data_IF_734570896448
#
_entry.id   IF_734570896448
#
_cell.length_a   1.000
_cell.length_b   1.000
_cell.length_c   1.000
_cell.angle_alpha   90.00
_cell.angle_beta   90.00
_cell.angle_gamma   90.00
#
_symmetry.space_group_name_H-M   'P 1'
#
loop_
_entity.id
_entity.type
_entity.pdbx_description
1 polymer ?
#
# COMPACT_ATOMS: atom_id res chain seq x y z
N UNK A 1 6.14 -19.07 13.99
CA UNK A 1 6.30 -19.00 12.61
C UNK A 1 7.31 -19.72 12.19
N UNK A 2 6.70 -20.49 10.92
CA UNK A 2 7.62 -21.45 10.16
C UNK A 2 7.92 -20.81 8.73
N UNK A 3 9.28 -21.42 8.13
CA UNK A 3 10.17 -20.66 7.30
C UNK A 3 9.17 -20.50 5.88
N UNK A 4 8.54 -21.78 5.93
CA UNK A 4 6.89 -21.29 4.61
C UNK A 4 5.71 -20.27 4.95
N UNK A 5 5.62 -19.86 6.02
CA UNK A 5 4.70 -18.90 6.34
C UNK A 5 5.54 -17.33 6.18
N UNK A 6 6.75 -17.66 6.60
CA UNK A 6 7.66 -16.20 6.22
C UNK A 6 7.92 -16.50 4.95
N UNK A 7 8.10 -17.04 4.19
CA UNK A 7 8.28 -16.72 2.66
C UNK A 7 6.81 -16.20 2.16
N UNK A 8 5.47 -16.69 2.58
CA UNK A 8 4.53 -16.21 1.90
C UNK A 8 4.08 -14.38 2.13
N UNK A 9 4.54 -14.39 3.67
CA UNK A 9 4.40 -12.75 4.36
C UNK A 9 5.25 -12.18 3.36
N UNK A 10 6.28 -12.33 2.85
CA UNK A 10 7.60 -12.16 2.19
C UNK A 10 6.73 -11.28 0.70
N UNK A 11 6.37 -12.62 0.21
CA UNK A 11 5.67 -12.06 -1.03
C UNK A 11 3.87 -11.28 -0.97
N UNK A 12 3.41 -11.51 -0.10
CA UNK A 12 2.15 -10.82 0.47
C UNK A 12 2.50 -8.99 0.42
N UNK A 13 3.99 -9.03 1.60
CA UNK A 13 4.57 -7.80 1.20
C UNK A 13 4.70 -7.07 0.36
N UNK A 14 5.18 -7.63 -0.54
CA UNK A 14 5.78 -7.02 -2.17
C UNK A 14 4.47 -6.57 -2.91
N UNK A 15 3.54 -7.55 -2.94
CA UNK A 15 2.04 -7.22 -3.56
C UNK A 15 1.42 -5.69 -2.85
N UNK A 16 1.61 -5.87 -1.36
CA UNK A 16 0.77 -4.81 -0.65
C UNK A 16 1.41 -3.65 -0.97
N UNK A 17 2.98 -3.75 -0.84
CA UNK A 17 4.10 -2.35 -1.47
C UNK A 17 3.56 -2.03 -2.95
N UNK A 18 3.35 -2.84 -3.44
CA UNK A 18 3.30 -2.34 -4.99
C UNK A 18 1.56 -1.64 -5.48
N UNK A 19 0.50 -2.14 -4.56
CA UNK A 19 -0.67 -1.80 -4.39
C UNK A 19 -0.60 -0.47 -3.73
N UNK A 20 0.10 -0.21 -2.74
CA UNK A 20 0.39 0.97 -1.56
C UNK A 20 1.13 2.26 -2.64
N UNK A 21 1.79 1.63 -3.22
CA UNK A 21 2.32 3.13 -4.78
C UNK A 21 1.51 2.93 -6.15
N UNK A 22 0.62 2.33 -6.42
CA UNK A 22 -0.60 2.16 -7.06
C UNK A 22 -1.34 3.11 -6.43
N UNK A 23 -1.80 3.00 -5.55
CA UNK A 23 -3.01 3.71 -4.47
C UNK A 23 -2.75 5.00 -5.03
N UNK A 24 -1.54 5.34 -4.16
CA UNK A 24 -0.75 6.69 -3.71
C UNK A 24 -0.61 7.33 -5.10
N UNK A 25 -0.64 6.67 -6.11
CA UNK A 25 -0.20 7.57 -7.41
C UNK A 25 -1.57 7.77 -8.25
N UNK A 26 -2.15 6.90 -7.84
CA UNK A 26 -3.63 7.49 -8.97
C UNK A 26 -4.21 8.21 -7.65
N UNK A 27 -4.49 8.21 -6.28
CA UNK A 27 -5.17 9.10 -5.66
C UNK A 27 -4.53 10.56 -6.02
N UNK A 28 -3.39 10.86 -5.72
CA UNK A 28 -2.57 12.07 -6.75
C UNK A 28 -3.10 12.35 -7.98
N UNK A 29 -3.14 11.43 -8.87
CA UNK A 29 -3.57 11.93 -10.34
C UNK A 29 -5.36 12.32 -10.40
N UNK A 30 -5.97 11.49 -9.42
CA UNK A 30 -7.72 12.13 -9.35
C UNK A 30 -7.79 13.54 -8.53
N UNK A 31 -7.14 14.09 -7.38
CA UNK A 31 -7.27 14.92 -6.59
C UNK A 31 -6.46 16.16 -7.74
N UNK A 32 -5.33 15.71 -9.20
CA UNK A 32 -4.88 16.81 -9.25
C UNK A 32 -6.32 17.06 -10.81
N UNK A 33 -6.78 16.03 -11.06
CA UNK A 33 -7.88 15.98 -11.97
C UNK A 33 -9.52 16.39 -11.36
N UNK A 34 -9.58 16.33 -10.21
CA UNK A 34 -10.58 17.28 -9.38
C UNK A 34 -10.18 18.79 -9.43
N UNK A 35 -8.92 18.91 -9.51
CA UNK A 35 -8.26 20.63 -8.98
C UNK A 35 -8.84 20.73 -10.53
N UNK A 36 -8.14 20.14 -11.60
CA UNK A 36 -8.94 20.56 -12.82
C UNK A 36 -10.01 21.10 -13.55
N UNK A 37 -11.02 19.77 -12.94
CA UNK A 37 -12.25 19.97 -13.37
C UNK A 37 -12.82 20.96 -12.17
N UNK A 38 -12.44 21.43 -11.12
CA UNK A 38 -12.88 22.41 -10.08
C UNK A 38 -12.67 24.33 -11.23
N UNK A 39 -12.00 24.18 -11.91
CA UNK A 39 -11.91 25.19 -12.58
C UNK A 39 -12.60 25.44 -13.60
N UNK A 40 -13.28 24.54 -14.42
CA UNK A 40 -14.12 24.51 -16.10
C UNK A 40 -15.81 24.82 -15.15
N UNK A 41 -16.24 25.83 -15.97
CA UNK A 41 -18.03 25.98 -15.42
C UNK A 41 -18.27 24.77 -16.07
N UNK A 42 -19.14 24.30 -16.04
CA UNK A 42 -19.62 23.35 -16.40
C UNK A 42 -21.45 23.06 -15.35
N UNK A 43 -22.50 22.90 -16.46
CA UNK A 43 -23.88 23.37 -15.74
C UNK A 43 -23.94 21.28 -15.23
N UNK A 44 -23.14 20.68 -14.90
CA UNK A 44 -23.30 19.08 -14.20
C UNK A 44 -22.23 19.02 -13.13
N UNK A 45 -21.52 20.05 -12.90
CA UNK A 45 -20.29 19.92 -12.10
C UNK A 45 -20.72 19.20 -10.72
N UNK A 46 -21.90 19.38 -10.20
CA UNK A 46 -22.14 18.56 -8.74
C UNK A 46 -21.51 17.24 -8.66
N UNK A 47 -22.65 16.77 -9.70
CA UNK A 47 -22.29 15.16 -10.48
C UNK A 47 -21.12 14.44 -10.53
N UNK A 48 -20.16 15.26 -11.26
CA UNK A 48 -19.26 15.06 -11.62
C UNK A 48 -18.13 14.98 -10.26
N UNK A 49 -18.21 15.74 -9.55
CA UNK A 49 -17.27 16.47 -8.36
C UNK A 49 -18.00 15.23 -7.47
N UNK A 50 -19.13 14.83 -7.22
CA UNK A 50 -19.34 13.41 -6.46
C UNK A 50 -18.60 12.41 -6.72
N UNK A 51 -18.72 12.45 -8.04
CA UNK A 51 -18.03 10.77 -8.56
C UNK A 51 -16.63 10.96 -8.15
N UNK A 52 -15.70 11.84 -8.56
CA UNK A 52 -14.62 12.24 -8.52
C UNK A 52 -13.97 11.91 -7.12
N UNK A 53 -15.00 12.95 -5.54
CA UNK A 53 -14.62 12.62 -4.92
C UNK A 53 -15.02 11.16 -4.07
N UNK A 54 -15.82 10.70 -4.26
CA UNK A 54 -15.78 9.05 -4.13
C UNK A 54 -14.74 8.06 -4.41
N UNK A 55 -14.59 8.22 -5.84
CA UNK A 55 -12.91 7.70 -6.02
C UNK A 55 -12.26 7.95 -5.10
N UNK A 56 -11.88 9.06 -4.91
CA UNK A 56 -10.61 10.17 -4.62
C UNK A 56 -10.73 9.13 -2.96
N UNK A 57 -11.59 9.08 -2.56
CA UNK A 57 -12.20 8.44 -1.02
C UNK A 57 -11.78 6.71 -0.81
N UNK A 58 -12.07 6.43 -1.87
CA UNK A 58 -11.68 4.93 -2.15
C UNK A 58 -10.36 4.62 -2.09
N UNK A 59 -9.55 5.23 -3.07
CA UNK A 59 -8.21 5.41 -3.38
C UNK A 59 -7.47 5.31 -2.38
N UNK A 60 -7.89 6.26 -1.62
CA UNK A 60 -7.52 7.14 0.15
C UNK A 60 -7.47 6.05 1.03
N UNK A 61 -8.80 5.09 0.93
CA UNK A 61 -8.68 3.98 1.76
C UNK A 61 -8.07 2.60 1.86
N UNK A 62 -7.97 2.41 -0.09
CA UNK A 62 -7.53 1.41 -0.20
C UNK A 62 -5.88 1.78 0.26
N UNK A 63 -5.10 2.72 0.27
CA UNK A 63 -3.91 3.07 0.60
C UNK A 63 -3.62 2.91 1.59
N UNK A 64 -4.34 3.49 2.72
CA UNK A 64 -4.21 3.33 4.22
C UNK A 64 -4.48 1.63 4.77
N UNK A 65 -5.77 1.42 3.95
CA UNK A 65 -5.52 0.00 4.80
C UNK A 65 -4.23 -1.39 4.19
N UNK A 66 -3.55 -1.01 2.93
CA UNK A 66 -2.49 -1.35 2.55
C UNK A 66 -1.38 -0.93 3.59
N UNK A 67 -1.29 0.27 3.62
CA UNK A 67 -0.02 0.69 4.36
C UNK A 67 -0.33 -0.15 6.13
N UNK A 68 -1.28 -0.16 6.31
CA UNK A 68 -1.46 -1.17 7.80
C UNK A 68 -1.19 -2.68 7.82
N UNK A 69 -1.87 -3.27 6.25
CA UNK A 69 -1.08 -4.48 6.06
C UNK A 69 0.31 -4.99 5.92
N UNK A 70 1.14 -3.48 5.29
CA UNK A 70 2.65 -3.62 4.97
C UNK A 70 2.81 -3.07 6.96
N UNK A 71 2.70 -2.62 7.68
CA UNK A 71 3.08 -2.14 8.82
C UNK A 71 3.45 -4.13 9.58
N UNK A 72 2.47 -4.69 9.72
CA UNK A 72 1.86 -6.18 10.14
C UNK A 72 3.02 -6.50 9.85
N UNK A 73 2.84 -7.07 8.52
CA UNK A 73 3.45 -8.02 7.52
C UNK A 73 5.03 -7.42 8.07
N UNK A 74 5.50 -6.37 8.06
CA UNK A 74 6.74 -6.12 8.40
C UNK A 74 7.10 -6.01 9.60
N UNK A 75 6.13 -6.23 10.64
CA UNK A 75 6.69 -6.19 12.19
C UNK A 75 6.63 -8.09 12.18
N UNK A 76 5.89 -8.92 11.78
CA UNK A 76 6.09 -10.61 11.98
C UNK A 76 7.01 -11.31 10.98
N UNK A 77 7.36 -10.33 9.63
CA UNK A 77 9.05 -11.00 9.64
C UNK A 77 9.63 -10.51 10.29
N UNK A 78 9.81 -8.49 11.34
CA UNK A 78 11.35 -8.98 11.76
C UNK A 78 11.37 -9.15 13.03
N UNK A 79 9.72 -9.79 13.76
CA UNK A 79 10.00 -10.48 15.17
C UNK A 79 10.79 -11.99 14.51
N UNK A 80 10.32 -12.55 13.26
CA UNK A 80 10.97 -13.93 12.81
C UNK A 80 12.64 -13.70 12.92
N UNK A 81 12.74 -12.78 11.95
CA UNK A 81 14.53 -12.66 11.55
C UNK A 81 15.15 -11.91 13.06
N UNK A 82 15.11 -11.59 14.21
CA UNK A 82 15.39 -11.22 14.89
C UNK A 82 15.53 -12.78 15.82
N UNK A 83 14.19 -13.97 16.12
CA UNK A 83 14.30 -14.77 16.45
C UNK A 83 14.91 -15.90 16.07
N UNK A 84 15.37 -15.93 15.21
CA UNK A 84 16.83 -16.92 14.17
C UNK A 84 17.30 -16.00 13.23
N UNK A 85 17.58 -15.27 12.93
CA UNK A 85 18.59 -14.91 11.98
C UNK A 85 19.27 -13.46 12.97
N UNK A 86 19.03 -12.87 14.37
CA UNK A 86 19.56 -12.34 14.96
C UNK A 86 19.42 -10.55 14.96
N UNK A 87 18.73 -10.45 13.70
CA UNK A 87 19.23 -9.11 12.80
C UNK A 87 18.01 -8.67 12.21
N UNK A 88 17.53 -7.69 11.85
CA UNK A 88 16.39 -7.15 11.42
C UNK A 88 15.71 -7.28 9.93
N UNK A 89 14.24 -7.69 9.65
CA UNK A 89 14.55 -7.99 8.30
C UNK A 89 14.52 -6.51 7.31
N UNK A 90 15.38 -5.49 7.60
CA UNK A 90 15.79 -4.79 6.47
C UNK A 90 17.21 -5.18 6.40
N UNK A 91 17.96 -5.39 7.56
CA UNK A 91 19.64 -5.78 7.17
C UNK A 91 19.39 -7.22 6.53
N UNK A 92 18.42 -8.42 6.51
CA UNK A 92 18.39 -10.00 6.60
C UNK A 92 18.15 -9.62 4.99
N UNK A 93 19.31 -10.00 3.80
CA UNK A 93 18.68 -10.28 2.50
C UNK A 93 18.21 -11.36 2.55
N UNK A 94 17.32 -11.09 1.29
CA UNK A 94 15.82 -12.48 0.96
C UNK A 94 16.75 -13.68 0.69
N UNK A 95 18.08 -14.13 0.33
CA UNK A 95 18.64 -15.15 0.45
C UNK A 95 19.20 -15.87 1.95
N UNK A 96 18.98 -15.24 3.11
CA UNK A 96 18.69 -15.49 4.07
C UNK A 96 17.55 -16.39 4.76
N UNK A 97 16.57 -15.60 3.82
CA UNK A 97 15.02 -16.48 4.16
C UNK A 97 15.55 -17.88 3.50
N UNK A 98 16.15 -18.55 2.78
CA UNK A 98 16.52 -19.41 1.93
C UNK A 98 16.80 -20.80 1.59
N UNK A 99 17.64 -20.39 2.98
CA UNK A 99 18.93 -20.79 3.70
C UNK A 99 18.10 -21.72 4.97
#
# INVERSE_FOLDING_TARGET
MNLEHAKLFHIELLRVKSTEETSRVLSVLIGAGLFVYSIFPQENKLIGFYIITTMLVFCVYKWVSSRKRRIKYTDSLNSYCWSNLGKSYAEAKFSDFLD
#
